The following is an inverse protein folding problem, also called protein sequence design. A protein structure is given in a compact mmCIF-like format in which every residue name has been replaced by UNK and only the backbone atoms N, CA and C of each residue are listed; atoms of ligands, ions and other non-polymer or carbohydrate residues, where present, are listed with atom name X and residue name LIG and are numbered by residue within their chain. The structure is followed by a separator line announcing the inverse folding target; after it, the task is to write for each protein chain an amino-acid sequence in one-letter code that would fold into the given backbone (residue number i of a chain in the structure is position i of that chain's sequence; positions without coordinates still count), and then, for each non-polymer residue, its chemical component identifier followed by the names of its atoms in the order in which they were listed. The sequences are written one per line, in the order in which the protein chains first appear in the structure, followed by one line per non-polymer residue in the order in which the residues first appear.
data_IF_371294289070
#
_entry.id   IF_371294289070
#
_cell.length_a   1.000
_cell.length_b   1.000
_cell.length_c   1.000
_cell.angle_alpha   90.00
_cell.angle_beta   90.00
_cell.angle_gamma   90.00
#
_symmetry.space_group_name_H-M   'P 1'
#
loop_
_entity.id
_entity.type
_entity.pdbx_description
1 polymer ?
#
# COMPACT_ATOMS: atom_id res chain seq x y z
N UNK A 1 -10.22 10.20 -11.98
CA UNK A 1 -8.93 10.83 -12.02
C UNK A 1 -8.57 11.53 -13.34
N UNK A 2 -8.11 12.77 -13.08
CA UNK A 2 -7.84 13.85 -14.66
C UNK A 2 -6.63 13.53 -15.17
N UNK A 3 -5.82 12.50 -14.49
CA UNK A 3 -3.65 12.70 -14.92
C UNK A 3 -3.96 11.33 -15.18
N UNK A 4 -4.45 9.95 -14.77
CA UNK A 4 -4.18 8.93 -15.10
C UNK A 4 -4.06 8.45 -16.67
N UNK A 5 -3.52 8.01 -17.17
CA UNK A 5 -3.88 6.77 -18.82
C UNK A 5 -4.92 5.76 -18.61
N UNK A 6 -6.02 5.84 -19.00
CA UNK A 6 -6.66 4.64 -19.64
C UNK A 6 -6.61 3.69 -20.19
N UNK A 7 -6.90 2.52 -19.79
CA UNK A 7 -6.25 1.20 -19.83
C UNK A 7 -7.30 0.18 -19.06
N UNK A 8 -7.22 -1.14 -19.65
CA UNK A 8 -8.04 -2.18 -18.60
C UNK A 8 -8.18 -2.22 -17.58
N UNK A 9 -7.24 -2.18 -16.68
CA UNK A 9 -7.83 -1.09 -15.14
C UNK A 9 -8.10 -0.15 -14.50
N UNK A 10 -7.45 1.27 -15.30
CA UNK A 10 -7.72 2.52 -15.04
C UNK A 10 -8.81 3.21 -15.44
N UNK A 11 -9.76 2.98 -15.11
CA UNK A 11 -11.10 4.44 -15.36
C UNK A 11 -10.97 5.64 -14.73
N UNK A 12 -11.57 6.61 -15.62
CA UNK A 12 -11.92 8.23 -15.36
C UNK A 12 -12.86 8.10 -13.61
N UNK A 13 -13.59 7.59 -13.82
CA UNK A 13 -14.21 7.75 -13.02
C UNK A 13 -14.22 6.04 -12.08
N UNK A 14 -14.16 6.05 -10.40
CA UNK A 14 -13.50 5.17 -9.58
C UNK A 14 -14.35 5.33 -8.29
N UNK A 15 -14.94 4.77 -7.83
CA UNK A 15 -15.64 4.51 -6.49
C UNK A 15 -14.35 3.81 -5.59
N UNK A 16 -14.15 4.75 -4.58
CA UNK A 16 -13.14 3.98 -3.46
C UNK A 16 -14.13 3.98 -1.66
N UNK A 17 -13.66 3.14 -1.24
CA UNK A 17 -13.92 3.09 0.00
C UNK A 17 -12.77 3.10 0.99
N UNK A 18 -12.80 4.53 1.06
CA UNK A 18 -11.73 4.92 2.24
C UNK A 18 -12.23 4.58 3.75
N UNK A 19 -11.05 4.24 4.34
CA UNK A 19 -11.42 3.60 6.21
C UNK A 19 -10.03 4.84 7.03
N UNK A 20 -10.71 4.63 7.89
CA UNK A 20 -9.70 5.45 8.96
C UNK A 20 -9.86 4.90 10.49
N UNK A 21 -9.02 4.24 11.42
CA UNK A 21 -8.64 3.49 12.35
C UNK A 21 -7.69 4.70 13.28
N UNK A 22 -8.55 5.02 14.42
CA UNK A 22 -7.36 5.15 15.40
C UNK A 22 -7.25 4.67 16.52
N UNK A 23 -5.52 4.69 16.72
CA UNK A 23 -4.80 4.14 17.25
C UNK A 23 -4.08 4.65 17.97
N UNK A 24 -3.04 3.60 19.06
CA UNK A 24 -2.69 4.19 20.09
C UNK A 24 -0.97 4.22 19.55
N UNK A 25 -0.19 5.43 19.99
CA UNK A 25 1.25 5.23 19.77
C UNK A 25 2.05 4.11 19.32
N UNK A 26 1.53 3.41 20.78
CA UNK A 26 2.65 1.61 20.85
C UNK A 26 1.56 0.58 19.58
N UNK A 27 0.81 0.87 18.87
CA UNK A 27 0.09 0.50 18.22
C UNK A 27 0.78 1.08 16.40
N UNK A 28 1.76 1.94 16.95
CA UNK A 28 2.29 2.12 15.33
C UNK A 28 3.98 1.12 15.16
N UNK A 29 2.75 -0.11 14.85
CA UNK A 29 4.03 -1.26 14.19
C UNK A 29 3.87 -1.77 13.07
N UNK A 30 5.05 -2.05 12.79
CA UNK A 30 4.49 -3.16 11.22
C UNK A 30 3.78 -4.37 11.35
N UNK A 31 4.12 -4.59 12.97
CA UNK A 31 2.76 -6.55 13.24
C UNK A 31 1.17 -5.63 13.19
N UNK A 32 1.03 -4.43 13.90
CA UNK A 32 -0.48 -4.34 14.11
C UNK A 32 -0.91 -3.61 12.37
N UNK A 33 0.38 -3.42 11.40
CA UNK A 33 0.11 -2.83 10.18
C UNK A 33 -0.17 -4.39 8.95
N UNK A 34 0.17 -5.27 9.34
CA UNK A 34 0.32 -6.46 8.81
C UNK A 34 -0.76 -7.84 10.00
N UNK A 35 -1.42 -7.35 10.71
CA UNK A 35 -2.06 -7.71 11.31
C UNK A 35 -3.56 -7.00 10.67
N UNK A 36 -4.08 -5.54 10.34
CA UNK A 36 -4.69 -5.12 9.63
C UNK A 36 -4.88 -5.38 8.42
N UNK A 37 -3.70 -6.09 7.43
CA UNK A 37 -3.69 -6.51 6.05
C UNK A 37 -4.51 -7.89 6.23
N UNK A 38 -4.19 -8.36 6.97
CA UNK A 38 -4.68 -10.31 7.41
C UNK A 38 -6.22 -9.77 7.45
N UNK A 39 -6.70 -9.52 8.07
CA UNK A 39 -7.87 -8.79 8.34
C UNK A 39 -8.43 -8.15 7.19
N UNK A 40 -8.64 -7.45 6.22
CA UNK A 40 -8.77 -6.84 5.35
C UNK A 40 -9.34 -7.92 3.91
N UNK A 41 -7.60 -8.72 3.89
CA UNK A 41 -7.49 -10.19 3.33
C UNK A 41 -8.22 -11.06 3.93
N UNK A 42 -9.00 -11.34 4.79
CA UNK A 42 -10.06 -12.53 4.64
C UNK A 42 -11.28 -12.12 4.46
N UNK A 43 -11.37 -10.98 5.09
CA UNK A 43 -12.77 -9.94 3.99
C UNK A 43 -12.80 -10.66 2.80
N UNK A 44 -12.00 -10.13 1.75
CA UNK A 44 -11.69 -10.19 0.71
C UNK A 44 -11.97 -11.39 0.13
N UNK A 45 -11.43 -12.39 0.85
CA UNK A 45 -11.28 -13.84 0.50
C UNK A 45 -12.19 -14.77 0.61
N UNK A 46 -13.36 -13.94 1.83
CA UNK A 46 -14.70 -14.39 2.28
C UNK A 46 -15.34 -13.99 0.89
N UNK A 47 -15.87 -13.13 0.79
CA UNK A 47 -16.09 -12.38 -0.54
C UNK A 47 -15.96 -13.32 -1.83
N UNK A 48 -14.59 -13.37 -2.43
CA UNK A 48 -14.41 -14.69 -3.10
C UNK A 48 -15.03 -15.73 -2.84
N UNK A 49 -15.42 -16.25 -1.95
CA UNK A 49 -16.23 -17.64 -1.48
C UNK A 49 -17.47 -17.01 -1.59
N UNK A 50 -18.18 -16.11 -1.55
CA UNK A 50 -19.86 -15.84 -1.40
C UNK A 50 -20.11 -15.58 -2.97
N UNK A 51 -19.13 -15.33 -3.87
CA UNK A 51 -19.18 -15.26 -4.97
C UNK A 51 -19.53 -16.36 -5.52
N UNK A 52 -18.43 -17.44 -5.48
CA UNK A 52 -18.14 -18.35 -5.65
C UNK A 52 -19.26 -19.28 -5.95
N UNK A 53 -20.09 -19.38 -4.61
CA UNK A 53 -21.29 -19.91 -4.12
C UNK A 53 -22.62 -19.67 -5.07
N UNK A 54 -22.64 -18.45 -5.57
CA UNK A 54 -23.47 -17.72 -5.99
C UNK A 54 -23.49 -18.15 -7.43
N UNK A 55 -22.01 -18.12 -8.14
CA UNK A 55 -21.72 -18.67 -9.28
C UNK A 55 -20.58 -19.66 -9.26
N UNK A 56 -20.66 -20.90 -9.48
CA UNK A 56 -19.78 -21.50 -9.44
C UNK A 56 -19.21 -22.29 -10.59
N UNK A 57 -18.85 -21.15 -11.75
CA UNK A 57 -18.00 -21.17 -12.65
C UNK A 57 -17.12 -19.96 -12.33
N UNK A 58 -17.31 -19.21 -11.45
CA UNK A 58 -16.61 -18.19 -11.14
C UNK A 58 -14.92 -19.20 -10.42
N UNK A 59 -14.02 -18.71 -10.87
CA UNK A 59 -12.99 -19.64 -10.19
C UNK A 59 -12.26 -19.45 -9.34
N UNK A 60 -11.75 -19.71 -8.09
CA UNK A 60 -11.24 -19.38 -6.88
C UNK A 60 -9.56 -19.35 -7.19
N UNK A 61 -8.84 -18.26 -7.11
CA UNK A 61 -7.76 -17.39 -7.32
C UNK A 61 -7.02 -17.22 -6.10
N UNK A 62 -7.74 -16.65 -4.71
CA UNK A 62 -6.83 -16.38 -3.69
C UNK A 62 -6.17 -17.32 -3.10
N UNK A 63 -5.08 -17.24 -2.90
CA UNK A 63 -4.06 -18.26 -2.03
C UNK A 63 -4.90 -18.43 -0.69
N UNK A 64 -4.40 -19.15 0.33
CA UNK A 64 -4.64 -19.38 1.94
C UNK A 64 -4.58 -18.14 2.51
N UNK A 65 -3.12 -17.58 2.09
CA UNK A 65 -2.74 -16.66 3.05
C UNK A 65 -2.18 -15.41 1.90
N UNK A 66 -2.20 -13.94 2.31
CA UNK A 66 -1.47 -12.79 2.17
C UNK A 66 0.12 -13.03 2.47
N UNK A 67 1.07 -12.83 1.73
CA UNK A 67 2.55 -13.00 1.80
C UNK A 67 2.54 -11.31 1.94
N UNK A 68 3.89 -10.85 2.50
CA UNK A 68 4.60 -9.76 3.01
C UNK A 68 6.12 -9.84 2.60
N UNK A 69 6.04 -8.80 1.44
CA UNK A 69 7.43 -8.84 1.26
C UNK A 69 7.75 -7.08 0.97
N UNK A 70 8.84 -6.29 1.46
CA UNK A 70 9.47 -5.22 1.01
C UNK A 70 9.89 -4.73 -0.05
N UNK A 71 9.79 -3.69 -0.53
CA UNK A 71 10.42 -3.14 -1.80
C UNK A 71 11.79 -3.27 -1.93
N UNK A 72 12.25 -2.82 -0.42
CA UNK A 72 14.18 -3.71 -0.79
C UNK A 72 13.84 -4.85 -0.92
N UNK A 73 13.39 -6.11 -0.50
CA UNK A 73 13.56 -7.59 -1.35
C UNK A 73 13.34 -7.75 -2.40
N UNK A 74 12.37 -6.76 -3.01
CA UNK A 74 11.89 -6.87 -4.43
C UNK A 74 13.14 -6.85 -5.09
N UNK A 75 14.01 -5.26 -4.85
CA UNK A 75 15.07 -5.13 -5.45
C UNK A 75 16.05 -5.76 -5.27
N UNK A 76 16.62 -6.52 -4.44
CA UNK A 76 17.50 -7.12 -4.38
C UNK A 76 17.51 -8.98 -4.75
N UNK A 77 16.12 -9.22 -4.90
CA UNK A 77 15.85 -10.31 -5.66
C UNK A 77 15.80 -10.02 -7.20
N UNK A 78 15.61 -8.82 -7.65
CA UNK A 78 15.58 -8.88 -9.42
C UNK A 78 15.87 -7.16 -9.46
N UNK A 79 17.39 -6.98 -9.23
CA UNK A 79 17.59 -5.78 -9.10
C UNK A 79 17.70 -4.67 -10.62
N UNK A 80 17.40 -5.71 -11.76
CA UNK A 80 17.84 -5.27 -13.00
C UNK A 80 15.94 -4.81 -13.63
N UNK A 81 15.13 -5.41 -12.67
CA UNK A 81 14.03 -5.33 -13.13
C UNK A 81 13.32 -3.66 -12.89
N UNK A 82 12.02 -2.85 -13.48
CA UNK A 82 11.56 -2.13 -12.79
C UNK A 82 10.66 -1.84 -11.64
N UNK A 83 10.00 -1.47 -11.14
CA UNK A 83 9.65 -1.86 -9.98
C UNK A 83 8.61 -2.60 -10.21
N UNK A 84 7.25 -2.19 -11.79
CA UNK A 84 5.98 -2.97 -11.90
C UNK A 84 6.33 -4.30 -12.31
N UNK A 85 7.54 -4.87 -13.11
CA UNK A 85 7.78 -6.17 -13.18
C UNK A 85 8.32 -6.33 -11.95
N UNK A 86 9.10 -6.33 -10.96
CA UNK A 86 8.96 -7.01 -9.55
C UNK A 86 8.02 -7.01 -9.21
N UNK A 87 7.12 -6.22 -9.02
CA UNK A 87 5.25 -6.81 -8.49
C UNK A 87 4.83 -7.47 -9.42
N UNK A 88 4.64 -7.38 -10.29
CA UNK A 88 4.59 -8.89 -11.40
C UNK A 88 4.65 -10.13 -10.99
N UNK A 89 6.30 -9.80 -10.47
CA UNK A 89 7.11 -11.44 -10.56
C UNK A 89 6.34 -12.13 -9.26
N UNK A 90 6.37 -11.13 -8.28
CA UNK A 90 6.62 -11.59 -6.94
C UNK A 90 4.74 -12.01 -6.73
N UNK A 91 3.62 -10.95 -7.24
CA UNK A 91 1.92 -11.15 -7.19
C UNK A 91 1.71 -12.49 -7.70
N UNK A 92 2.77 -12.92 -9.19
CA UNK A 92 2.58 -14.25 -9.75
C UNK A 92 2.86 -15.60 -9.28
N UNK A 93 3.88 -15.35 -8.51
CA UNK A 93 4.47 -16.55 -7.56
C UNK A 93 4.01 -16.73 -6.48
N UNK A 94 3.41 -15.55 -5.98
CA UNK A 94 2.56 -16.18 -4.57
C UNK A 94 1.17 -15.96 -4.44
N UNK A 95 0.74 -15.50 -5.81
CA UNK A 95 -1.03 -14.84 -5.65
C UNK A 95 -1.26 -13.73 -4.98
N UNK A 96 -1.19 -13.69 -3.66
CA UNK A 96 -1.75 -12.39 -3.13
C UNK A 96 -0.50 -12.06 -2.19
N UNK A 97 0.02 -10.81 -2.00
CA UNK A 97 1.48 -9.86 -1.63
C UNK A 97 1.35 -8.37 -1.03
N UNK A 98 1.12 -7.96 0.24
CA UNK A 98 1.11 -6.90 0.47
C UNK A 98 2.93 -6.57 0.18
N UNK A 99 2.84 -5.43 -0.51
CA UNK A 99 4.61 -4.65 -0.66
C UNK A 99 4.66 -3.68 0.12
N UNK A 100 5.62 -4.03 0.95
CA UNK A 100 5.76 -3.01 2.21
C UNK A 100 6.67 -1.93 1.97
N UNK A 101 7.16 -0.67 2.57
CA UNK A 101 7.80 0.16 2.84
C UNK A 101 8.28 0.82 1.39
N UNK A 102 6.95 1.55 0.69
CA UNK A 102 6.97 2.02 -0.32
C UNK A 102 7.51 3.99 -0.26
N UNK A 103 8.09 4.40 -0.73
CA UNK A 103 8.32 5.97 -0.52
C UNK A 103 10.13 6.26 -0.63
N UNK A 104 10.41 5.47 0.27
CA UNK A 104 11.98 5.56 0.88
C UNK A 104 12.79 4.96 -0.41
N UNK A 105 14.04 5.55 -0.51
CA UNK A 105 14.92 5.49 -1.85
C UNK A 105 15.68 3.78 -1.05
N UNK A 106 15.33 2.77 -2.09
CA UNK A 106 16.18 1.61 -1.81
C UNK A 106 17.88 2.01 -2.11
N UNK A 107 18.25 0.96 -1.74
CA UNK A 107 19.86 0.65 -1.38
C UNK A 107 20.59 0.88 -2.51
N UNK A 108 20.40 -0.38 -3.52
CA UNK A 108 21.30 -0.53 -4.91
C UNK A 108 20.92 1.05 -5.68
N UNK A 109 19.19 0.90 -5.91
CA UNK A 109 19.30 1.92 -7.19
C UNK A 109 19.38 3.51 -6.63
N UNK A 110 19.42 4.11 -5.53
CA UNK A 110 19.02 4.76 -4.51
C UNK A 110 17.85 5.49 -4.98
N UNK A 111 16.65 5.15 -5.46
CA UNK A 111 15.65 5.68 -6.11
C UNK A 111 14.77 4.99 -4.91
N UNK A 112 13.34 5.39 -5.00
CA UNK A 112 12.13 4.96 -4.41
C UNK A 112 11.72 3.69 -5.46
N UNK A 113 10.92 2.28 -4.88
CA UNK A 113 10.04 1.70 -5.60
C UNK A 113 8.77 2.63 -6.52
N UNK A 114 8.27 3.08 -5.56
CA UNK A 114 7.28 4.32 -5.91
C UNK A 114 6.77 5.36 -5.56
N UNK A 115 6.75 6.50 -6.00
CA UNK A 115 6.03 7.93 -5.37
C UNK A 115 4.89 7.37 -4.31
N UNK A 116 5.54 7.95 -3.14
CA UNK A 116 4.54 8.38 -2.30
C UNK A 116 4.44 9.96 -1.57
N UNK A 117 3.46 10.58 -1.29
CA UNK A 117 2.97 11.70 -0.94
C UNK A 117 4.14 11.70 0.65
N UNK A 118 4.97 12.55 0.96
CA UNK A 118 5.55 12.57 2.45
C UNK A 118 4.78 12.75 3.50
N UNK A 119 3.42 13.50 3.69
CA UNK A 119 2.83 13.82 4.77
C UNK A 119 1.33 13.15 4.64
N UNK A 120 1.32 12.09 4.16
CA UNK A 120 0.38 10.68 4.63
C UNK A 120 0.83 9.60 4.65
N UNK A 121 1.06 8.67 4.20
CA UNK A 121 1.59 6.89 5.01
C UNK A 121 3.12 7.14 5.28
N UNK A 122 3.67 7.00 6.67
CA UNK A 122 4.37 6.39 7.36
C UNK A 122 5.38 5.78 5.95
N UNK A 123 6.49 5.77 5.55
CA UNK A 123 6.94 5.20 4.26
C UNK A 123 7.74 3.60 5.21
N UNK A 124 7.74 3.63 6.11
CA UNK A 124 8.19 2.47 6.93
C UNK A 124 7.12 1.48 6.94
N UNK A 125 5.73 1.82 7.28
CA UNK A 125 4.84 1.48 7.99
C UNK A 125 3.19 1.75 6.82
N UNK A 126 3.82 1.31 5.78
CA UNK A 126 2.99 1.63 4.67
C UNK A 126 2.80 0.30 3.34
N UNK A 127 2.04 -0.05 2.19
CA UNK A 127 2.19 -0.61 1.28
C UNK A 127 0.88 -1.17 0.96
N UNK A 128 0.70 -1.91 -0.15
CA UNK A 128 0.00 -2.10 -1.48
C UNK A 128 -0.22 -3.56 -1.42
N UNK A 129 -1.79 -3.67 -1.01
CA UNK A 129 -1.95 -5.00 -1.64
C UNK A 129 -2.63 -5.18 -3.11
N UNK A 130 -1.45 -6.86 -3.38
CA UNK A 130 -1.26 -6.65 -4.86
C UNK A 130 -1.95 -7.92 -5.16
N UNK A 131 -2.80 -8.10 -6.00
CA UNK A 131 -2.83 -9.43 -6.34
C UNK A 131 -2.66 -10.03 -7.99
N UNK A 132 -2.00 -11.49 -8.10
CA UNK A 132 -2.45 -11.97 -9.71
C UNK A 132 -3.84 -11.92 -10.05
N UNK A 133 -3.55 -11.31 -11.35
CA UNK A 133 -4.88 -11.42 -11.83
C UNK A 133 -4.88 -12.17 -13.18
N UNK A 134 -5.11 -13.48 -13.29
CA UNK A 134 -4.76 -14.39 -13.98
C UNK A 134 -5.46 -14.41 -15.60
N UNK A 135 -6.63 -13.59 -16.08
CA UNK A 135 -7.34 -13.11 -17.36
C UNK A 135 -6.52 -12.16 -18.11
N UNK A 136 -5.66 -11.68 -17.00
CA UNK A 136 -4.79 -10.42 -17.52
C UNK A 136 -3.24 -10.95 -17.41
N UNK A 137 -3.30 -11.69 -17.22
CA UNK A 137 -1.51 -11.99 -16.86
C UNK A 137 -0.50 -10.85 -16.11
N UNK A 138 -1.34 -10.66 -15.19
CA UNK A 138 -0.50 -9.19 -14.52
C UNK A 138 -0.86 -8.72 -13.04
N UNK A 139 -0.36 -8.26 -12.52
CA UNK A 139 -0.65 -7.78 -11.00
C UNK A 139 -2.19 -6.73 -10.74
N UNK A 140 -2.63 -6.76 -10.09
CA UNK A 140 -3.57 -5.50 -9.62
C UNK A 140 -3.58 -5.05 -8.32
N UNK A 141 -3.46 -4.14 -8.20
CA UNK A 141 -3.65 -3.28 -6.62
C UNK A 141 -4.60 -3.04 -6.86
N UNK A 142 -5.08 -3.65 -5.20
CA UNK A 142 -6.72 -3.45 -4.42
C UNK A 142 -6.68 -2.50 -3.12
N UNK A 143 -5.35 -2.48 -2.94
CA UNK A 143 -5.60 -1.38 -1.42
C UNK A 143 -4.44 -0.85 -1.61
N UNK A 144 -4.01 0.14 -1.58
CA UNK A 144 -3.18 1.04 -0.36
C UNK A 144 -3.46 1.84 0.76
N UNK A 145 -2.68 1.58 1.68
CA UNK A 145 -2.83 1.78 3.24
C UNK A 145 -1.69 1.77 3.70
N UNK A 146 -1.63 2.24 4.70
CA UNK A 146 -0.47 2.82 6.33
C UNK A 146 -1.18 3.30 7.51
N UNK A 147 0.00 3.19 8.19
CA UNK A 147 0.06 4.14 9.22
C UNK A 147 0.15 5.74 8.81
N UNK A 148 -0.54 6.44 9.43
CA UNK A 148 -0.13 7.85 9.36
C UNK A 148 1.31 8.37 9.82
N UNK A 149 1.71 9.63 8.99
CA UNK A 149 2.85 10.17 9.71
C UNK A 149 2.70 10.22 10.72
N UNK A 150 4.00 10.41 11.39
CA UNK A 150 4.13 11.18 13.20
C UNK A 150 4.53 12.14 13.03
N UNK A 151 4.38 12.83 13.37
CA UNK A 151 5.62 14.56 13.71
C UNK A 151 7.33 14.14 13.34
N UNK A 152 7.84 13.51 13.96
CA UNK A 152 8.94 12.50 13.18
C UNK A 152 9.06 12.26 12.05
N UNK A 153 8.31 11.20 11.12
CA UNK A 153 8.02 10.74 10.48
C UNK A 153 7.82 11.44 9.41
N UNK A 154 7.21 12.25 9.50
CA UNK A 154 6.63 13.43 8.51
C UNK A 154 7.41 14.01 8.19
N UNK A 155 8.34 14.92 9.26
CA UNK A 155 9.96 16.20 9.32
C UNK A 155 10.71 15.26 8.40
N UNK A 156 11.12 14.22 8.41
CA UNK A 156 11.87 13.34 7.73
C UNK A 156 11.67 13.00 6.51
N UNK A 157 10.49 12.75 6.09
CA UNK A 157 9.68 12.37 4.94
C UNK A 157 9.80 13.93 3.79
N UNK A 158 9.32 14.78 4.50
CA UNK A 158 9.05 16.07 3.87
C UNK A 158 10.63 16.58 3.31
N UNK A 159 12.04 16.27 4.65
CA UNK A 159 13.14 17.00 4.09
C UNK A 159 13.21 15.88 2.95
N UNK A 160 13.38 14.78 2.99
CA UNK A 160 13.37 13.71 1.90
C UNK A 160 13.07 13.74 0.69
N UNK A 161 11.83 14.39 0.54
CA UNK A 161 11.07 14.92 -0.49
C UNK A 161 11.17 16.36 -1.24
N UNK A 162 11.86 17.21 -0.45
CA UNK A 162 12.40 18.73 -0.40
C UNK A 162 10.85 19.50 -0.44
N UNK A 163 9.91 18.92 0.35
CA UNK A 163 9.09 19.66 0.74
C UNK A 163 8.66 20.56 1.80
N UNK A 164 9.85 20.62 2.65
CA UNK A 164 9.78 21.10 3.86
C UNK A 164 9.08 22.40 4.37
N UNK A 165 8.37 23.65 3.05
CA UNK A 165 7.40 24.68 3.39
C UNK A 165 5.88 24.09 3.55
N UNK A 166 6.06 22.76 3.16
CA UNK A 166 4.50 22.28 3.73
C UNK A 166 4.55 22.17 5.40
N UNK A 167 5.59 22.41 6.19
CA UNK A 167 5.35 22.25 7.55
C UNK A 167 4.34 23.42 7.67
N UNK A 168 4.21 24.60 7.59
CA UNK A 168 3.21 25.61 7.60
C UNK A 168 1.41 25.69 7.31
N UNK A 169 1.37 24.35 6.67
CA UNK A 169 -0.01 24.12 6.12
C UNK A 169 -0.71 23.73 7.81
N UNK A 170 -2.37 23.98 7.66
CA UNK A 170 -2.83 23.70 8.53
C UNK A 170 -2.46 22.15 9.52
N UNK A 171 -2.80 21.28 8.31
CA UNK A 171 -2.74 20.13 9.33
C UNK A 171 -1.13 19.41 9.33
N UNK A 172 -0.44 19.91 8.54
CA UNK A 172 1.20 19.82 8.87
C UNK A 172 1.14 20.45 10.19
N UNK A 173 1.12 21.61 10.55
CA UNK A 173 0.58 22.53 12.34
C UNK A 173 0.00 21.29 13.29
N UNK A 174 -0.93 20.84 12.99
CA UNK A 174 -1.91 20.17 14.02
C UNK A 174 -0.99 18.90 14.37
N UNK A 175 -0.24 18.47 13.50
CA UNK A 175 0.51 16.90 13.76
C UNK A 175 1.38 17.51 14.29
N UNK A 176 2.36 18.39 14.22
CA UNK A 176 3.49 19.03 14.49
C UNK A 176 3.12 19.27 16.37
N UNK A 177 2.02 20.24 16.43
CA UNK A 177 1.77 20.36 17.63
C UNK A 177 0.99 19.17 18.80
N UNK A 178 1.12 17.99 18.38
CA UNK A 178 0.10 16.79 18.72
C UNK A 178 -1.68 16.90 18.89
N UNK A 179 -2.17 17.61 17.67
CA UNK A 179 -3.38 17.75 17.77
C UNK A 179 -4.37 16.82 17.03
N UNK A 180 -3.43 16.15 17.08
CA UNK A 180 -4.50 14.91 15.98
C UNK A 180 -3.74 13.49 16.82
N UNK A 181 -4.87 12.28 16.45
CA UNK A 181 -4.86 11.23 16.97
C UNK A 181 -3.57 10.68 15.69
N UNK A 182 -3.02 9.08 16.40
CA UNK A 182 -2.40 8.60 15.28
C UNK A 182 -3.24 7.70 14.81
N UNK A 183 -3.10 7.12 13.64
CA UNK A 183 -4.13 6.77 12.65
C UNK A 183 -3.66 5.66 11.60
N UNK A 184 -4.57 4.54 11.67
CA UNK A 184 -3.95 3.46 10.73
C UNK A 184 -5.29 3.93 9.25
N UNK A 185 -5.15 3.38 7.94
CA UNK A 185 -6.13 3.85 6.92
C UNK A 185 -5.84 3.38 5.77
N UNK A 186 -6.88 3.52 4.96
CA UNK A 186 -6.51 3.30 3.54
C UNK A 186 -7.83 3.55 2.61
N UNK A 187 -7.58 3.15 1.55
CA UNK A 187 -8.76 2.82 0.19
C UNK A 187 -8.65 1.59 -0.59
N UNK A 188 -9.88 0.78 -0.58
CA UNK A 188 -10.07 -0.17 -1.56
C UNK A 188 -10.69 0.05 -2.42
#
# INVERSE_FOLDING_TARGET
RKEEDLDNFHSIYVDQWDWEKIISKDERTEENLKDTVRDIFKVIKHMEHEVWYKFPQAVYHLPDEIHFVTTQELEDRWPDLTPLEREDKIAKELGAVFVMKIGDKLQRSGKPHDGRAPDYDDWSLNGDIIFWYEPLQRRIEISSMGIRVSPESMKYQLEQADATEREKLPFHKMLLNGELPYTIGGGI
#
